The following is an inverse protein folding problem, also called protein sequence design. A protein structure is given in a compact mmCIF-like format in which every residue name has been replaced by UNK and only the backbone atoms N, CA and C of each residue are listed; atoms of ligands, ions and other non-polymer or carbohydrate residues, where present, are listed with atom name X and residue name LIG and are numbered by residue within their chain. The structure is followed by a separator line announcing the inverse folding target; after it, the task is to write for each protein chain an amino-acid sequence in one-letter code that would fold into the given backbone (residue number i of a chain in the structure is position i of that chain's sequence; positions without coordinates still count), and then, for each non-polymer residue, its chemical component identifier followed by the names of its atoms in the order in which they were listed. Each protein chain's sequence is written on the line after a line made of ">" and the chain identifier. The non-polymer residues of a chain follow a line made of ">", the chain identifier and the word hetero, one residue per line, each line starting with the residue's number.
data_IF_695548662569
#
_entry.id   IF_695548662569
#
_cell.length_a   1.000
_cell.length_b   1.000
_cell.length_c   1.000
_cell.angle_alpha   90.00
_cell.angle_beta   90.00
_cell.angle_gamma   90.00
#
_symmetry.space_group_name_H-M   'P 1'
#
loop_
_entity.id
_entity.type
_entity.pdbx_description
1 polymer ?
#
# COMPACT_ATOMS: atom_id res chain seq x y z
N UNK A 1 -11.47 -18.77 31.40
CA UNK A 1 -12.72 -18.47 30.36
C UNK A 1 -12.34 -19.04 29.00
N UNK A 2 -13.09 -20.02 29.20
CA UNK A 2 -13.31 -20.91 27.68
C UNK A 2 -13.33 -20.24 26.30
N UNK A 3 -12.66 -20.01 25.79
CA UNK A 3 -13.04 -19.40 24.68
C UNK A 3 -14.02 -20.51 23.71
N UNK A 4 -14.96 -20.18 23.87
CA UNK A 4 -15.87 -20.60 22.96
C UNK A 4 -15.79 -20.97 21.45
N UNK A 5 -15.41 -22.29 21.06
CA UNK A 5 -14.85 -22.45 19.81
C UNK A 5 -15.97 -22.83 19.30
N UNK A 6 -16.65 -21.60 18.31
CA UNK A 6 -17.59 -21.65 17.56
C UNK A 6 -17.18 -22.04 15.81
N UNK A 7 -17.66 -23.25 16.13
CA UNK A 7 -17.63 -24.07 14.43
C UNK A 7 -17.61 -22.81 13.10
N UNK A 8 -16.37 -23.27 12.81
CA UNK A 8 -15.90 -22.36 12.22
C UNK A 8 -15.89 -23.48 10.70
N UNK A 9 -17.51 -23.62 10.24
CA UNK A 9 -17.81 -24.18 9.23
C UNK A 9 -16.93 -24.50 7.45
N UNK A 10 -15.86 -24.82 7.69
CA UNK A 10 -14.88 -24.78 6.28
C UNK A 10 -13.41 -24.78 6.40
N UNK A 11 -12.31 -25.46 6.64
CA UNK A 11 -10.63 -25.60 5.92
C UNK A 11 -10.17 -24.13 5.75
N UNK A 12 -9.86 -23.56 6.23
CA UNK A 12 -9.08 -21.99 5.84
C UNK A 12 -8.34 -22.47 4.82
N UNK A 13 -9.09 -21.63 3.55
CA UNK A 13 -8.51 -21.60 2.35
C UNK A 13 -7.51 -20.58 2.37
N UNK A 14 -6.23 -20.59 0.54
CA UNK A 14 -6.13 -19.04 1.13
C UNK A 14 -6.78 -18.23 -0.02
N UNK A 15 -6.59 -16.47 0.16
CA UNK A 15 -7.15 -15.80 -0.90
C UNK A 15 -7.26 -16.36 -1.87
N UNK A 16 -8.01 -15.86 -2.96
CA UNK A 16 -8.19 -15.75 -4.25
C UNK A 16 -7.90 -14.80 -5.18
N UNK A 17 -7.61 -13.68 -4.71
CA UNK A 17 -6.90 -12.10 -5.18
C UNK A 17 -6.43 -11.72 -3.84
N UNK A 18 -5.98 -10.64 -5.19
CA UNK A 18 -4.65 -10.06 -4.24
C UNK A 18 -4.72 -8.57 -5.15
N UNK A 19 -4.50 -7.51 -3.70
CA UNK A 19 -4.67 -5.96 -4.32
C UNK A 19 -3.01 -5.84 -3.99
N UNK A 20 -2.37 -5.81 -4.79
CA UNK A 20 -0.66 -5.91 -4.66
C UNK A 20 -0.23 -4.72 -4.28
N UNK A 21 -1.02 -3.77 -5.39
CA UNK A 21 -0.28 -2.24 -5.24
C UNK A 21 -0.98 -1.84 -6.04
N UNK A 22 -0.39 -0.38 -5.78
CA UNK A 22 0.82 0.72 -5.57
C UNK A 22 0.62 1.25 -3.97
N UNK A 23 1.83 1.07 -3.53
CA UNK A 23 1.20 1.93 -2.24
C UNK A 23 1.29 3.27 -2.82
N UNK A 24 0.04 4.07 -1.64
CA UNK A 24 -0.47 5.44 -1.93
C UNK A 24 -1.26 5.41 -2.98
N UNK A 25 -1.38 4.64 -3.85
CA UNK A 25 -2.40 5.06 -5.03
C UNK A 25 -3.81 4.01 -4.70
N UNK A 26 -4.25 4.41 -3.39
CA UNK A 26 -6.02 4.32 -2.75
C UNK A 26 -6.40 2.86 -2.82
N UNK A 27 -5.39 2.21 -2.00
CA UNK A 27 -5.62 0.43 -2.09
C UNK A 27 -6.78 0.23 -0.92
N UNK A 28 -6.58 1.41 0.05
CA UNK A 28 -7.53 1.31 1.27
C UNK A 28 -9.22 1.65 0.54
N UNK A 29 -9.15 2.72 -0.03
CA UNK A 29 -10.58 3.21 -0.50
C UNK A 29 -10.87 1.85 -1.59
N UNK A 30 -10.50 1.09 -1.99
CA UNK A 30 -11.03 -0.06 -2.85
C UNK A 30 -11.17 -0.93 -2.24
N UNK A 31 -10.24 -1.65 -1.31
CA UNK A 31 -10.67 -2.35 0.02
C UNK A 31 -12.05 -2.47 1.02
N UNK A 32 -12.53 -1.18 1.33
CA UNK A 32 -13.50 -0.46 1.53
C UNK A 32 -14.32 -0.46 0.54
N UNK A 33 -14.54 -0.58 -0.36
CA UNK A 33 -15.72 -0.39 -1.18
C UNK A 33 -15.68 -1.99 -1.66
N UNK A 34 -14.81 -2.91 -1.48
CA UNK A 34 -14.85 -4.81 -1.82
C UNK A 34 -15.63 -5.46 -0.80
N UNK A 35 -14.80 -4.70 0.07
CA UNK A 35 -15.60 -5.53 1.43
C UNK A 35 -17.02 -5.40 1.61
N UNK A 36 -17.66 -4.32 0.81
CA UNK A 36 -18.84 -3.97 1.44
C UNK A 36 -20.03 -5.22 0.42
N UNK A 37 -19.42 -5.73 -0.29
CA UNK A 37 -19.88 -6.49 -1.85
C UNK A 37 -20.38 -7.93 -0.73
N UNK A 38 -21.57 -8.99 -0.66
CA UNK A 38 -22.07 -9.95 -0.27
C UNK A 38 -21.22 -11.47 -0.69
N UNK A 39 -20.40 -11.12 -2.12
CA UNK A 39 -19.83 -12.51 -2.51
C UNK A 39 -18.30 -12.22 -2.28
N UNK A 40 -17.96 -11.00 -1.97
CA UNK A 40 -16.75 -10.58 -1.38
C UNK A 40 -16.15 -10.91 0.04
N UNK A 41 -15.29 -11.84 0.56
CA UNK A 41 -14.57 -11.89 2.05
C UNK A 41 -13.15 -10.45 1.61
N UNK A 42 -13.34 -9.62 2.85
CA UNK A 42 -11.98 -8.80 3.15
C UNK A 42 -11.91 -8.88 4.49
N UNK A 43 -11.01 -9.47 5.56
CA UNK A 43 -11.14 -9.25 6.95
C UNK A 43 -11.55 -7.88 7.30
N UNK A 44 -12.52 -7.84 8.23
CA UNK A 44 -13.08 -7.02 8.85
C UNK A 44 -12.18 -5.66 9.38
N UNK A 45 -11.24 -5.94 10.27
CA UNK A 45 -10.77 -5.41 10.65
C UNK A 45 -9.13 -4.15 9.31
N UNK A 46 -9.30 -3.12 9.34
CA UNK A 46 -8.18 -2.30 9.06
C UNK A 46 -6.74 -3.08 9.41
N UNK A 47 -6.56 -3.27 9.90
CA UNK A 47 -4.99 -3.60 11.06
C UNK A 47 -4.62 -4.85 10.42
N UNK A 48 -5.51 -5.77 9.97
CA UNK A 48 -4.86 -7.08 9.36
C UNK A 48 -5.54 -6.70 7.52
N UNK A 49 -5.43 -5.86 7.12
CA UNK A 49 -6.00 -5.47 5.70
C UNK A 49 -4.17 -5.81 4.88
N UNK A 50 -2.92 -5.28 5.72
CA UNK A 50 -1.58 -5.71 4.85
C UNK A 50 -0.62 -6.92 5.52
N UNK A 51 -1.68 -8.35 5.59
CA UNK A 51 -0.46 -9.12 6.07
C UNK A 51 1.00 -9.29 6.18
N UNK A 52 1.22 -9.09 4.58
CA UNK A 52 2.69 -9.14 3.71
C UNK A 52 3.30 -10.30 4.09
N UNK A 53 2.75 -11.39 4.18
CA UNK A 53 2.44 -12.98 4.10
C UNK A 53 3.57 -13.54 2.88
N UNK A 54 3.34 -12.46 1.94
CA UNK A 54 4.17 -13.03 0.41
C UNK A 54 5.28 -12.14 0.08
N UNK A 55 5.79 -11.30 0.94
CA UNK A 55 6.94 -11.23 1.09
C UNK A 55 8.18 -11.01 2.28
N UNK A 56 9.33 -10.83 2.27
CA UNK A 56 10.49 -10.58 3.30
C UNK A 56 10.14 -8.63 3.66
N UNK A 57 9.85 -8.48 4.55
CA UNK A 57 10.44 -7.19 5.65
C UNK A 57 11.47 -6.86 5.91
N UNK A 58 12.24 -6.48 4.95
CA UNK A 58 13.87 -5.94 5.71
C UNK A 58 14.80 -7.43 5.70
N UNK A 59 14.53 -8.37 4.70
CA UNK A 59 15.08 -9.68 4.55
C UNK A 59 14.77 -10.30 5.54
N UNK A 60 13.58 -10.06 6.53
CA UNK A 60 13.41 -10.62 7.76
C UNK A 60 11.75 -11.51 7.41
N UNK A 61 11.67 -12.62 6.93
CA UNK A 61 10.62 -13.62 6.78
C UNK A 61 9.57 -13.51 8.02
N UNK A 62 8.97 -12.38 8.09
CA UNK A 62 7.91 -12.19 9.54
C UNK A 62 6.56 -13.54 9.32
N UNK A 63 6.42 -13.80 8.71
CA UNK A 63 5.70 -15.56 8.54
C UNK A 63 5.93 -16.81 8.64
N UNK A 64 6.98 -17.02 8.30
CA UNK A 64 7.86 -18.16 7.87
C UNK A 64 7.33 -19.34 9.60
N UNK A 65 6.67 -20.09 8.94
CA UNK A 65 6.10 -21.22 10.02
C UNK A 65 4.74 -20.48 10.69
N UNK A 66 4.14 -19.50 10.31
CA UNK A 66 2.97 -19.15 10.64
C UNK A 66 1.76 -18.87 9.73
N UNK A 67 1.83 -20.07 8.58
CA UNK A 67 0.88 -19.99 7.40
C UNK A 67 -0.77 -20.19 8.11
N UNK A 68 -1.17 -20.77 9.41
CA UNK A 68 -2.35 -21.51 9.88
C UNK A 68 -2.97 -20.01 10.27
N UNK A 69 -1.60 -19.08 10.82
CA UNK A 69 -2.37 -17.67 11.46
C UNK A 69 -2.40 -16.30 10.28
N UNK A 70 -2.19 -16.60 8.91
CA UNK A 70 -2.05 -16.41 8.01
C UNK A 70 -3.55 -16.09 7.17
N UNK A 71 -3.90 -17.71 7.40
CA UNK A 71 -5.05 -18.94 6.77
C UNK A 71 -5.97 -18.17 7.56
N UNK A 72 -6.32 -18.12 9.04
CA UNK A 72 -6.77 -17.74 9.86
C UNK A 72 -7.96 -16.10 9.95
N UNK A 73 -7.08 -15.58 8.76
CA UNK A 73 -7.53 -14.06 8.53
C UNK A 73 -8.53 -13.97 7.75
N UNK A 74 -8.72 -15.54 6.93
CA UNK A 74 -9.82 -16.09 6.17
C UNK A 74 -10.86 -16.60 6.63
N UNK A 75 -10.79 -17.30 7.77
CA UNK A 75 -11.49 -18.33 8.46
C UNK A 75 -12.78 -17.73 8.45
N UNK A 76 -13.36 -16.83 8.27
CA UNK A 76 -14.74 -16.15 8.44
C UNK A 76 -15.31 -15.90 6.51
N UNK A 77 -14.93 -16.24 5.83
CA UNK A 77 -15.06 -15.95 4.28
C UNK A 77 -16.11 -16.75 3.74
N UNK A 78 -16.73 -17.75 4.78
CA UNK A 78 -17.87 -18.64 4.46
C UNK A 78 -17.84 -18.93 3.12
N UNK A 79 -18.99 -18.75 2.31
CA UNK A 79 -19.36 -19.16 0.81
C UNK A 79 -19.21 -17.53 0.04
N UNK A 80 -18.23 -16.66 0.41
CA UNK A 80 -17.61 -16.21 -0.54
C UNK A 80 -17.21 -16.35 -1.62
N UNK A 81 -17.87 -15.99 -2.77
CA UNK A 81 -16.66 -16.15 -4.05
C UNK A 81 -15.55 -15.56 -4.27
N UNK A 82 -14.97 -14.54 -3.63
CA UNK A 82 -14.07 -13.94 -4.14
C UNK A 82 -13.31 -13.63 -2.57
N UNK A 83 -12.13 -13.72 -2.35
CA UNK A 83 -11.21 -13.36 -0.55
C UNK A 83 -9.99 -13.20 -1.07
N UNK A 84 -10.34 -11.35 -0.23
CA UNK A 84 -9.04 -11.10 -0.86
C UNK A 84 -8.48 -10.39 0.34
N UNK A 85 -7.27 -10.62 -0.12
CA UNK A 85 -5.53 -9.85 0.26
C UNK A 85 -5.32 -8.54 0.21
N UNK A 86 -4.83 -7.60 0.77
CA UNK A 86 -4.10 -5.95 0.03
C UNK A 86 -2.92 -5.96 0.47
N UNK A 87 -1.97 -6.28 0.86
CA UNK A 87 -0.68 -5.89 0.78
C UNK A 87 0.21 -5.05 -0.25
N UNK A 88 0.09 -4.05 -0.16
CA UNK A 88 0.52 -2.84 -1.32
C UNK A 88 2.30 -3.30 -0.92
N UNK A 89 3.23 -3.49 -0.16
CA UNK A 89 4.34 -4.09 -0.90
C UNK A 89 4.80 -5.26 -2.17
N UNK A 90 3.59 -5.97 -1.89
CA UNK A 90 3.57 -7.52 -3.10
C UNK A 90 4.39 -6.70 -4.24
N UNK A 91 3.83 -5.55 -4.82
CA UNK A 91 4.14 -5.07 -5.85
C UNK A 91 5.76 -4.78 -6.25
N UNK A 92 6.36 -4.28 -5.33
CA UNK A 92 7.58 -3.43 -5.06
C UNK A 92 8.71 -5.11 -4.53
N UNK A 93 8.46 -5.98 -4.06
CA UNK A 93 8.98 -7.05 -3.54
C UNK A 93 9.58 -7.50 -4.23
N UNK A 94 10.47 -7.90 -4.83
CA UNK A 94 10.52 -8.72 -6.49
C UNK A 94 10.19 -10.14 -6.33
N UNK A 95 9.90 -11.06 -5.21
CA UNK A 95 9.81 -12.26 -5.47
C UNK A 95 8.26 -12.60 -4.93
N UNK A 96 7.31 -11.63 -4.53
CA UNK A 96 5.89 -11.84 -4.11
C UNK A 96 5.29 -12.45 -5.51
N UNK A 97 5.02 -11.73 -6.41
CA UNK A 97 4.70 -12.51 -7.62
C UNK A 97 4.84 -14.14 -7.89
N UNK A 98 6.19 -14.51 -7.61
CA UNK A 98 6.39 -15.72 -7.83
C UNK A 98 5.76 -16.59 -7.01
N UNK A 99 5.78 -16.18 -5.31
CA UNK A 99 5.11 -16.98 -4.40
C UNK A 99 3.94 -17.42 -4.11
N UNK A 100 3.31 -16.05 -5.03
CA UNK A 100 1.91 -15.76 -4.77
C UNK A 100 1.60 -17.20 -6.11
N UNK A 101 1.92 -17.05 -7.03
CA UNK A 101 1.60 -17.71 -8.36
C UNK A 101 2.28 -19.36 -7.49
N UNK A 102 3.06 -19.36 -7.09
CA UNK A 102 3.39 -20.99 -6.63
C UNK A 102 2.14 -21.34 -6.15
N UNK A 103 1.52 -20.56 -4.86
CA UNK A 103 0.54 -20.70 -3.31
C UNK A 103 -0.88 -20.98 -4.44
N UNK A 104 -1.07 -19.87 -4.88
CA UNK A 104 -2.54 -19.76 -5.72
C UNK A 104 -2.44 -19.18 -7.22
N UNK A 105 -2.21 -20.39 -8.04
CA UNK A 105 -1.81 -20.56 -8.98
C UNK A 105 -3.25 -19.91 -10.29
N UNK A 106 -4.22 -19.86 -9.67
CA UNK A 106 -5.61 -19.33 -10.21
C UNK A 106 -5.99 -18.09 -9.82
N UNK A 107 -4.82 -17.07 -8.68
CA UNK A 107 -5.58 -15.69 -8.17
C UNK A 107 -5.71 -14.97 -9.36
N UNK A 108 -6.06 -14.05 -8.86
CA UNK A 108 -6.62 -12.88 -9.44
C UNK A 108 -5.76 -11.81 -8.87
N UNK A 109 -5.24 -11.24 -9.62
CA UNK A 109 -4.39 -9.73 -8.92
C UNK A 109 -4.83 -8.57 -9.82
N UNK A 110 -4.67 -7.53 -8.71
CA UNK A 110 -5.24 -6.49 -8.66
C UNK A 110 -4.26 -5.35 -8.70
N UNK A 111 -3.81 -4.33 -9.68
CA UNK A 111 -2.86 -3.58 -9.65
C UNK A 111 -3.64 -1.72 -9.70
N UNK A 112 -3.57 -0.79 -8.99
CA UNK A 112 -3.84 0.39 -8.74
C UNK A 112 -2.68 0.82 -8.78
N UNK A 113 -2.47 2.04 -10.08
CA UNK A 113 -1.45 3.03 -9.82
C UNK A 113 -1.78 4.36 -9.72
N UNK A 114 -1.15 5.29 -10.01
CA UNK A 114 -1.23 6.99 -9.67
C UNK A 114 -0.64 7.00 -10.70
N UNK A 115 -0.45 8.29 -11.07
CA UNK A 115 0.69 9.71 -11.00
C UNK A 115 2.11 9.26 -9.85
N UNK A 116 3.53 8.92 -11.06
CA UNK A 116 4.41 8.46 -10.04
C UNK A 116 4.99 9.59 -9.20
N UNK A 117 5.59 11.22 -9.98
CA UNK A 117 5.66 12.10 -8.96
C UNK A 117 4.75 12.36 -8.02
N UNK A 118 2.94 12.50 -7.95
CA UNK A 118 1.75 12.38 -7.27
C UNK A 118 2.25 11.61 -5.78
N UNK A 119 1.96 10.03 -6.52
CA UNK A 119 2.16 9.02 -5.14
C UNK A 119 3.97 9.10 -4.79
N UNK A 120 5.20 9.48 -5.34
CA UNK A 120 6.31 9.67 -4.45
C UNK A 120 6.20 10.88 -3.19
N UNK A 121 5.54 11.90 -3.44
CA UNK A 121 5.31 12.95 -2.73
C UNK A 121 4.00 12.83 -1.34
N UNK A 122 3.26 11.82 -2.11
CA UNK A 122 2.09 11.32 -1.02
C UNK A 122 2.62 10.05 -0.08
N UNK A 123 3.98 9.34 -0.34
CA UNK A 123 4.39 8.43 0.31
C UNK A 123 5.43 9.69 1.70
N UNK A 124 6.10 10.41 1.11
CA UNK A 124 6.69 11.11 1.99
C UNK A 124 6.33 12.01 2.64
N UNK A 125 4.93 12.43 2.62
CA UNK A 125 3.97 13.01 3.41
C UNK A 125 3.51 11.80 4.84
N UNK A 126 3.19 10.83 3.87
CA UNK A 126 2.93 9.50 4.68
C UNK A 126 4.27 9.27 6.10
N UNK A 127 5.28 8.78 5.11
CA UNK A 127 6.78 8.99 5.93
C UNK A 127 6.81 9.86 7.20
N UNK A 128 7.27 11.57 6.73
CA UNK A 128 6.65 12.60 7.56
C UNK A 128 5.56 12.50 8.66
N UNK A 129 4.35 11.94 8.38
CA UNK A 129 3.07 11.97 9.16
C UNK A 129 3.38 11.17 10.68
N UNK A 130 3.66 9.58 10.39
CA UNK A 130 4.09 9.00 11.00
C UNK A 130 5.77 8.28 11.89
N UNK A 131 6.36 9.87 11.84
CA UNK A 131 7.78 10.16 12.19
C UNK A 131 8.44 8.98 11.80
N UNK A 132 8.48 8.70 10.87
CA UNK A 132 9.66 7.70 9.84
C UNK A 132 10.55 8.53 9.05
N UNK A 133 10.41 9.92 8.63
CA UNK A 133 10.98 10.58 8.44
C UNK A 133 11.61 11.49 8.51
N UNK A 134 12.70 12.46 8.73
CA UNK A 134 13.26 13.10 9.14
C UNK A 134 13.89 14.57 8.46
N UNK A 135 13.97 14.19 7.27
CA UNK A 135 13.95 15.34 6.52
C UNK A 135 12.98 16.03 5.89
N UNK A 136 13.36 17.66 5.89
CA UNK A 136 12.30 18.61 5.92
C UNK A 136 11.66 19.00 4.74
N UNK A 137 12.50 18.71 3.98
CA UNK A 137 11.63 18.52 2.54
C UNK A 137 11.70 17.14 1.65
N UNK A 138 10.80 17.19 0.47
CA UNK A 138 10.66 15.72 -0.36
C UNK A 138 12.18 16.22 -1.09
N UNK A 139 12.23 16.94 -1.67
CA UNK A 139 13.67 17.61 -2.54
C UNK A 139 14.82 16.11 -1.39
N UNK A 140 14.96 17.23 -0.76
CA UNK A 140 16.30 16.27 0.75
C UNK A 140 16.07 14.85 0.63
N UNK A 141 14.74 14.10 0.87
CA UNK A 141 14.37 12.99 1.00
C UNK A 141 15.03 12.15 -0.63
N UNK A 142 14.66 12.79 -1.28
CA UNK A 142 15.15 11.97 -3.14
C UNK A 142 16.18 11.95 -3.16
N UNK A 143 17.37 12.78 -2.53
CA UNK A 143 18.57 13.13 -2.70
C UNK A 143 19.17 12.04 -1.92
N UNK A 144 18.15 11.60 -0.36
CA UNK A 144 18.78 10.63 0.36
C UNK A 144 18.61 9.49 -0.16
N UNK A 145 18.14 9.05 -1.40
CA UNK A 145 17.53 7.88 -1.60
C UNK A 145 18.59 6.79 -2.12
N UNK A 146 19.64 7.39 -2.82
CA UNK A 146 20.85 6.61 -3.19
C UNK A 146 21.46 5.96 -2.23
N UNK A 147 22.01 6.74 -1.46
CA UNK A 147 22.68 6.39 -0.13
C UNK A 147 21.77 5.25 0.69
N UNK A 148 20.37 5.71 0.76
CA UNK A 148 19.41 4.29 1.09
C UNK A 148 19.47 3.08 0.39
N UNK A 149 19.27 3.17 -0.52
CA UNK A 149 19.37 2.21 -1.49
C UNK A 149 20.26 1.40 -1.21
N UNK A 150 21.67 2.00 -0.85
CA UNK A 150 22.83 1.07 -0.82
C UNK A 150 23.50 0.81 0.45
N UNK A 151 22.62 0.92 1.49
CA UNK A 151 23.28 1.15 2.64
C UNK A 151 22.32 -0.16 3.73
N UNK A 152 22.89 -1.02 3.64
CA UNK A 152 22.88 -2.32 4.53
C UNK A 152 22.25 -2.56 5.76
N UNK A 153 23.03 -1.61 6.97
CA UNK A 153 22.52 -1.20 8.25
C UNK A 153 21.03 -0.51 7.77
N UNK A 154 20.84 0.28 6.78
CA UNK A 154 19.58 0.95 6.52
C UNK A 154 18.65 0.11 6.15
N UNK A 155 18.97 -0.84 5.22
CA UNK A 155 18.13 -2.03 4.78
C UNK A 155 17.34 -3.05 5.83
N UNK A 156 18.38 -3.09 6.57
CA UNK A 156 18.16 -4.27 7.65
C UNK A 156 17.37 -3.45 9.03
N UNK A 157 18.09 -2.43 9.37
CA UNK A 157 17.16 -2.13 10.36
C UNK A 157 16.34 -1.11 10.84
N UNK A 158 15.86 -0.89 9.27
CA UNK A 158 14.90 0.63 9.26
C UNK A 158 13.21 -0.45 10.01
N UNK A 159 12.83 0.27 10.52
CA UNK A 159 11.22 0.12 11.08
C UNK A 159 10.14 -0.03 10.35
N UNK A 160 10.14 -0.08 8.71
CA UNK A 160 9.22 -0.08 8.03
C UNK A 160 9.71 -1.04 6.78
N UNK A 161 8.89 -1.69 5.66
CA UNK A 161 9.52 -1.51 4.41
C UNK A 161 10.54 -1.01 3.64
N UNK A 162 11.27 -1.21 3.51
CA UNK A 162 12.37 -0.82 3.02
C UNK A 162 12.41 0.28 1.63
N UNK A 163 11.21 -0.19 0.93
CA UNK A 163 11.01 0.27 -0.27
C UNK A 163 9.89 1.43 -0.28
N UNK A 164 9.17 1.76 1.02
CA UNK A 164 8.61 3.37 1.69
C UNK A 164 9.33 4.29 1.78
N UNK A 165 11.00 3.90 1.48
CA UNK A 165 11.87 4.91 1.76
C UNK A 165 12.71 5.34 0.70
N UNK A 166 12.30 4.31 -0.84
CA UNK A 166 12.66 4.69 -2.02
C UNK A 166 11.67 5.21 -2.57
N UNK A 167 11.57 6.58 -2.50
CA UNK A 167 10.00 7.57 -2.89
C UNK A 167 10.61 7.65 -4.50
N UNK A 168 11.31 7.60 -5.38
CA UNK A 168 11.48 7.78 -6.45
C UNK A 168 11.15 6.25 -7.13
N UNK A 169 12.43 4.91 -6.63
CA UNK A 169 12.10 3.48 -6.97
C UNK A 169 10.76 3.38 -6.91
N UNK A 170 9.88 2.99 -6.02
CA UNK A 170 8.78 2.44 -5.91
C UNK A 170 7.44 2.97 -6.58
N UNK A 171 8.36 4.09 -7.26
CA UNK A 171 7.35 4.43 -8.32
C UNK A 171 7.69 4.12 -9.40
N UNK A 172 8.95 3.67 -9.97
CA UNK A 172 9.11 2.49 -11.21
C UNK A 172 8.23 1.07 -11.30
N UNK A 173 7.38 1.62 -12.40
CA UNK A 173 6.27 0.92 -12.24
C UNK A 173 6.68 -0.87 -13.19
N UNK A 174 7.23 -0.26 -14.53
CA UNK A 174 7.54 -1.34 -15.39
C UNK A 174 8.01 -2.72 -15.12
N UNK A 175 9.17 -2.09 -14.38
CA UNK A 175 9.99 -3.68 -14.03
C UNK A 175 8.85 -4.45 -12.86
N UNK A 176 7.86 -3.70 -11.81
CA UNK A 176 7.17 -4.39 -11.16
C UNK A 176 6.21 -5.17 -11.67
N UNK A 177 5.66 -4.98 -12.65
CA UNK A 177 4.48 -5.35 -13.73
C UNK A 177 4.73 -6.38 -14.13
N UNK A 178 6.33 -5.90 -14.82
CA UNK A 178 6.86 -7.19 -15.30
C UNK A 178 6.96 -8.56 -15.16
N UNK A 179 7.10 -8.54 -13.63
CA UNK A 179 7.39 -9.75 -12.85
C UNK A 179 5.46 -10.06 -12.50
N UNK A 180 4.89 -9.71 -12.19
CA UNK A 180 3.35 -9.96 -12.56
C UNK A 180 2.96 -10.75 -14.02
N UNK A 181 2.92 -9.90 -14.99
CA UNK A 181 2.86 -10.40 -16.23
C UNK A 181 3.83 -11.87 -16.87
N UNK A 182 4.64 -11.59 -16.13
CA UNK A 182 5.65 -12.88 -16.16
C UNK A 182 5.20 -14.32 -16.02
N UNK A 183 4.87 -14.04 -14.77
CA UNK A 183 4.58 -15.47 -14.07
C UNK A 183 2.86 -15.85 -14.18
N UNK A 184 1.62 -14.59 -14.28
CA UNK A 184 0.32 -14.62 -14.67
C UNK A 184 -0.24 -14.28 -15.89
N UNK A 185 -1.09 -15.80 -16.48
CA UNK A 185 -1.60 -14.77 -17.81
C UNK A 185 -2.26 -13.36 -17.56
N UNK A 186 -2.64 -12.23 -18.63
CA UNK A 186 -2.58 -11.09 -18.95
C UNK A 186 -4.45 -10.81 -18.30
N UNK A 187 -5.09 -12.00 -17.99
CA UNK A 187 -6.30 -12.07 -17.82
C UNK A 187 -6.57 -12.72 -16.61
N UNK A 188 -5.68 -12.86 -15.70
CA UNK A 188 -5.73 -13.00 -13.96
C UNK A 188 -5.49 -11.26 -13.45
N UNK A 189 -4.98 -10.71 -14.62
CA UNK A 189 -4.38 -9.47 -14.21
C UNK A 189 -4.87 -8.16 -14.32
N UNK A 190 -5.56 -7.67 -13.70
CA UNK A 190 -6.58 -6.21 -13.62
C UNK A 190 -5.40 -4.96 -13.19
N UNK A 191 -5.37 -4.10 -14.05
CA UNK A 191 -4.91 -2.65 -13.49
C UNK A 191 -5.59 -1.52 -13.86
N UNK A 192 -6.16 -0.72 -12.72
CA UNK A 192 -6.42 0.11 -12.79
C UNK A 192 -5.78 1.91 -12.22
N UNK A 193 -6.36 2.96 -12.84
CA UNK A 193 -5.94 3.93 -12.35
C UNK A 193 -6.20 4.81 -10.87
N UNK A 194 -5.69 5.51 -10.04
CA UNK A 194 -6.15 6.15 -8.89
C UNK A 194 -7.28 7.27 -9.60
N UNK A 195 -6.93 7.49 -10.64
CA UNK A 195 -7.78 8.97 -11.03
C UNK A 195 -9.31 8.51 -11.20
N UNK A 196 -9.34 7.30 -11.97
CA UNK A 196 -10.46 7.01 -12.42
C UNK A 196 -11.33 6.24 -11.14
N UNK A 197 -10.29 5.22 -10.17
CA UNK A 197 -11.00 5.56 -9.05
C UNK A 197 -11.74 6.57 -7.91
N UNK A 198 -11.08 7.60 -8.72
CA UNK A 198 -11.15 9.06 -8.04
C UNK A 198 -12.74 9.62 -8.33
N UNK A 199 -12.51 9.86 -10.14
CA UNK A 199 -13.15 10.38 -10.93
C UNK A 199 -14.72 9.54 -10.80
N UNK A 200 -14.46 8.23 -10.75
CA UNK A 200 -16.05 7.58 -11.41
C UNK A 200 -15.46 6.16 -10.43
N UNK A 201 -15.91 6.26 -9.19
CA UNK A 201 -15.61 5.17 -8.12
C UNK A 201 -16.32 4.14 -8.39
N UNK A 202 -17.98 4.24 -8.95
CA UNK A 202 -18.59 3.31 -9.10
C UNK A 202 -18.50 2.28 -10.07
N UNK A 203 -18.09 2.66 -11.04
CA UNK A 203 -18.02 2.37 -12.46
C UNK A 203 -16.57 1.23 -12.30
N UNK A 204 -15.84 2.13 -11.64
CA UNK A 204 -14.09 1.19 -11.29
C UNK A 204 -14.24 0.29 -10.85
N UNK A 205 -15.26 0.02 -9.42
CA UNK A 205 -15.07 -0.96 -8.73
C UNK A 205 -16.28 -1.53 -9.34
N UNK A 206 -17.18 -1.89 -10.35
CA UNK A 206 -18.11 -2.79 -11.26
C UNK A 206 -17.26 -3.20 -11.91
N UNK A 207 -16.11 -2.44 -12.51
CA UNK A 207 -15.06 -3.56 -13.40
C UNK A 207 -14.24 -4.23 -12.38
N UNK A 208 -13.92 -4.13 -11.47
CA UNK A 208 -13.49 -5.14 -10.46
C UNK A 208 -14.53 -6.33 -9.73
N UNK A 209 -15.67 -6.02 -9.48
CA UNK A 209 -16.72 -7.11 -9.72
C UNK A 209 -16.41 -7.74 -10.35
N UNK A 210 -16.82 -7.23 -11.75
CA UNK A 210 -16.65 -8.18 -13.07
C UNK A 210 -15.82 -8.79 -13.34
N UNK A 211 -14.58 -8.18 -13.41
CA UNK A 211 -13.14 -9.23 -13.08
C UNK A 211 -13.76 -10.09 -11.87
N UNK A 212 -13.68 -10.18 -10.67
CA UNK A 212 -13.67 -11.34 -9.74
C UNK A 212 -14.76 -11.95 -9.74
N UNK A 213 -15.49 -11.97 -10.84
CA UNK A 213 -16.86 -12.76 -11.35
C UNK A 213 -17.71 -12.61 -10.26
N UNK A 214 -18.16 -11.72 -9.80
CA UNK A 214 -19.12 -11.03 -8.51
C UNK A 214 -20.19 -10.17 -9.14
N UNK A 215 -21.45 -10.17 -8.44
CA UNK A 215 -22.59 -9.45 -8.87
C UNK A 215 -21.69 -7.76 -9.00
N UNK A 216 -21.91 -7.34 -10.19
CA UNK A 216 -20.90 -6.26 -10.52
C UNK A 216 -22.37 -4.90 -10.27
N UNK A 217 -23.21 -5.31 -10.00
CA UNK A 217 -24.58 -4.47 -9.83
C UNK A 217 -25.06 -3.79 -8.78
N UNK A 218 -24.02 -4.05 -7.50
CA UNK A 218 -24.05 -3.90 -5.85
C UNK A 218 -23.08 -2.43 -6.25
N UNK A 219 -23.86 -1.48 -5.28
CA UNK A 219 -23.64 -0.08 -5.12
C UNK A 219 -22.76 -0.36 -3.94
N UNK A 220 -21.52 -0.19 -3.47
CA UNK A 220 -20.70 0.04 -2.09
C UNK A 220 -21.26 1.55 -1.93
N UNK A 221 -21.41 2.11 -0.84
CA UNK A 221 -21.05 3.22 0.00
C UNK A 221 -19.76 3.99 -0.20
N UNK A 222 -19.60 4.65 -1.23
CA UNK A 222 -18.87 5.90 -1.60
C UNK A 222 -17.75 6.93 -0.47
N UNK A 223 -17.05 6.48 0.35
CA UNK A 223 -16.63 7.46 1.12
C UNK A 223 -14.86 8.04 0.78
N UNK A 224 -14.98 9.29 0.76
CA UNK A 224 -13.24 9.52 0.37
C UNK A 224 -12.78 10.12 1.70
N UNK A 225 -11.56 9.14 2.42
CA UNK A 225 -10.59 9.25 3.11
C UNK A 225 -9.81 10.11 2.83
N UNK A 226 -9.84 11.23 3.27
CA UNK A 226 -8.82 12.19 3.44
C UNK A 226 -7.96 12.28 4.47
N UNK A 227 -6.90 11.41 5.03
CA UNK A 227 -6.40 11.24 6.70
C UNK A 227 -5.36 12.27 7.05
N UNK A 228 -4.52 12.52 5.89
CA UNK A 228 -3.11 13.39 5.87
C UNK A 228 -3.43 14.61 5.72
N UNK A 229 -4.19 15.60 5.79
CA UNK A 229 -4.47 16.77 4.82
C UNK A 229 -3.69 17.49 5.71
N UNK A 230 -2.98 17.93 7.28
CA UNK A 230 -1.85 18.55 7.66
C UNK A 230 -0.46 18.00 8.16
N UNK A 231 0.58 18.60 8.12
CA UNK A 231 1.90 17.90 8.43
C UNK A 231 2.12 18.84 10.31
N UNK A 232 3.44 18.02 10.27
CA UNK A 232 3.89 18.75 11.87
C UNK A 232 4.66 19.56 11.59
N UNK A 233 4.37 20.45 12.47
CA UNK A 233 5.51 21.83 13.02
C UNK A 233 6.62 21.67 12.89
N UNK A 234 7.34 20.80 13.37
CA UNK A 234 8.80 20.60 13.45
C UNK A 234 8.92 18.94 13.08
N UNK A 235 9.00 18.42 12.18
CA UNK A 235 9.61 17.55 11.64
C UNK A 235 11.00 16.30 12.18
N UNK A 236 11.59 17.28 12.23
CA UNK A 236 13.10 16.97 13.14
C UNK A 236 12.19 16.25 14.94
N UNK A 237 11.71 17.17 15.11
CA UNK A 237 10.98 16.31 16.70
C UNK A 237 9.74 15.83 16.44
N UNK A 238 9.05 15.78 15.37
CA UNK A 238 8.26 14.37 15.51
C UNK A 238 8.42 13.08 14.82
N UNK A 239 9.55 13.13 14.39
CA UNK A 239 10.75 12.16 14.10
C UNK A 239 11.21 11.51 15.84
N UNK A 240 11.73 12.39 16.61
CA UNK A 240 12.36 11.86 17.78
C UNK A 240 11.24 11.43 18.89
N UNK A 241 10.00 12.14 18.31
CA UNK A 241 8.68 11.71 19.73
C UNK A 241 8.33 10.15 19.61
N UNK A 242 8.44 10.16 17.63
CA UNK A 242 8.29 8.94 17.25
C UNK A 242 9.10 7.76 17.99
N UNK A 243 10.11 7.81 17.96
CA UNK A 243 10.99 7.14 18.64
C UNK A 243 10.36 7.01 19.84
N UNK A 244 10.42 7.85 20.88
CA UNK A 244 10.72 7.53 22.02
C UNK A 244 9.57 7.19 22.82
N UNK A 245 8.02 7.46 21.83
CA UNK A 245 6.68 6.91 22.66
C UNK A 245 6.86 5.28 22.14
N UNK A 246 7.88 4.79 21.14
CA UNK A 246 7.84 3.32 20.85
C UNK A 246 9.10 2.84 22.16
N UNK A 247 10.36 3.55 21.90
CA UNK A 247 10.82 3.48 23.08
C UNK A 247 10.72 3.21 24.58
N UNK A 248 9.72 4.22 25.27
CA UNK A 248 9.35 3.75 26.16
C UNK A 248 7.84 3.56 26.65
N UNK A 249 7.24 3.10 25.88
CA UNK A 249 5.76 2.64 25.20
C UNK A 249 5.62 1.81 27.09
N UNK A 250 4.29 2.23 27.14
CA UNK A 250 3.65 1.72 28.42
C UNK A 250 4.09 2.60 29.87
N UNK A 251 5.17 3.39 29.63
CA UNK A 251 5.19 4.08 30.44
C UNK A 251 5.03 5.88 30.41
N UNK A 252 4.71 6.39 31.21
CA UNK A 252 4.06 7.95 31.65
C UNK A 252 4.95 9.17 30.49
N UNK A 253 6.42 8.38 30.11
CA UNK A 253 7.14 9.10 29.26
C UNK A 253 6.84 8.81 27.62
N UNK A 254 6.44 7.72 27.76
CA UNK A 254 5.92 7.02 26.15
C UNK A 254 4.83 7.45 25.56
N UNK A 255 3.70 8.01 27.05
CA UNK A 255 2.54 8.61 27.28
C UNK A 255 2.64 10.06 26.84
N UNK A 256 3.56 10.88 26.92
CA UNK A 256 3.48 12.32 27.12
C UNK A 256 4.27 12.45 25.75
N UNK A 257 5.01 11.27 25.31
CA UNK A 257 5.35 11.45 23.77
C UNK A 257 4.27 11.69 22.80
N UNK A 258 3.50 10.73 22.91
CA UNK A 258 2.51 10.52 21.73
C UNK A 258 1.51 11.86 21.93
N UNK A 259 1.19 12.33 23.26
CA UNK A 259 0.12 13.27 23.34
C UNK A 259 1.35 14.63 22.39
N UNK A 260 2.55 14.81 22.78
CA UNK A 260 3.13 16.01 22.03
C UNK A 260 3.22 15.44 20.70
N UNK A 261 3.25 13.78 19.98
CA UNK A 261 3.66 13.66 18.59
C UNK A 261 2.22 14.42 17.75
N UNK A 262 1.08 14.10 18.59
CA UNK A 262 -0.50 14.22 17.99
C UNK A 262 -0.16 15.80 18.09
N UNK A 263 -0.39 16.40 19.01
CA UNK A 263 -0.38 17.88 19.30
C UNK A 263 0.99 18.44 18.02
N UNK A 264 2.05 18.45 17.86
CA UNK A 264 2.91 18.48 16.81
C UNK A 264 2.09 18.88 15.49
N UNK A 265 1.18 17.85 15.05
CA UNK A 265 0.57 17.63 13.80
C UNK A 265 -0.95 18.47 14.06
N UNK A 266 -1.62 18.88 15.04
CA UNK A 266 -2.90 18.88 14.95
C UNK A 266 -3.14 20.71 15.98
N UNK A 267 -2.21 21.30 16.66
CA UNK A 267 -1.91 22.58 17.23
C UNK A 267 -2.03 23.69 16.66
N UNK A 268 -0.96 23.39 15.28
CA UNK A 268 -1.22 24.69 14.20
C UNK A 268 -1.70 24.31 12.73
N UNK A 269 -2.30 23.11 12.95
CA UNK A 269 -2.80 22.81 11.54
C UNK A 269 -2.13 22.93 9.82
N UNK A 270 -1.04 23.02 10.47
CA UNK A 270 -0.14 23.73 8.82
C UNK A 270 -0.24 22.78 7.81
N UNK A 271 -0.43 23.00 6.61
CA UNK A 271 -0.23 22.54 5.66
C UNK A 271 0.56 21.89 4.42
N UNK A 272 0.68 21.16 4.51
CA UNK A 272 1.68 20.26 3.24
C UNK A 272 2.00 21.46 2.01
N UNK A 273 3.43 21.68 1.78
CA UNK A 273 3.86 23.27 0.63
C UNK A 273 3.30 21.99 -0.64
N UNK A 274 3.22 22.62 -1.59
CA UNK A 274 3.16 21.83 -3.25
C UNK A 274 4.65 21.74 -3.06
N UNK A 275 4.62 20.27 -3.84
CA UNK A 275 5.87 20.24 -4.78
C UNK A 275 6.45 21.68 -5.35
N UNK A 276 7.76 21.89 -5.29
CA UNK A 276 8.61 22.33 -6.31
C UNK A 276 7.96 22.08 -7.43
N UNK A 277 7.83 23.26 -8.86
CA UNK A 277 7.85 23.01 -10.27
C UNK A 277 9.00 22.70 -10.66
N UNK A 278 10.50 22.98 -10.22
CA UNK A 278 12.03 22.46 -10.93
C UNK A 278 11.61 21.30 -10.21
N UNK A 279 11.64 20.81 -9.06
CA UNK A 279 11.32 19.24 -8.74
C UNK A 279 10.37 18.67 -9.22
N UNK A 280 9.60 18.67 -9.26
CA UNK A 280 8.35 17.82 -9.77
C UNK A 280 8.53 17.72 -11.52
N UNK A 281 9.46 19.25 -12.56
CA UNK A 281 9.68 18.33 -13.51
C UNK A 281 10.69 17.38 -14.01
N UNK A 282 11.71 17.65 -12.78
CA UNK A 282 13.03 16.96 -12.67
C UNK A 282 12.52 15.37 -12.59
N UNK A 283 11.37 15.15 -11.84
CA UNK A 283 10.84 14.33 -11.53
C UNK A 283 10.05 12.85 -12.51
N UNK A 284 8.86 13.86 -12.86
CA UNK A 284 8.23 13.67 -14.21
C UNK A 284 9.39 12.93 -15.35
N UNK A 285 10.59 13.96 -15.85
CA UNK A 285 11.35 13.69 -17.10
C UNK A 285 12.08 12.28 -16.75
N UNK A 286 12.19 12.38 -15.40
CA UNK A 286 13.08 10.81 -14.73
C UNK A 286 12.07 10.01 -15.01
N UNK A 287 11.06 9.72 -14.64
CA UNK A 287 9.59 8.57 -14.57
C UNK A 287 9.61 8.56 -16.22
N UNK A 288 10.15 9.24 -17.00
CA UNK A 288 9.47 9.41 -18.59
C UNK A 288 9.11 7.82 -18.90
N UNK A 289 10.46 7.18 -19.47
CA UNK A 289 10.54 6.10 -20.15
C UNK A 289 9.87 5.09 -19.50
N UNK A 290 9.57 4.87 -17.94
CA UNK A 290 9.01 3.91 -16.85
C UNK A 290 7.58 3.97 -16.88
N UNK A 291 7.07 5.34 -17.21
CA UNK A 291 5.56 5.37 -17.68
C UNK A 291 5.54 5.32 -19.07
N UNK A 292 5.95 5.30 -20.38
CA UNK A 292 5.78 4.81 -21.66
C UNK A 292 5.89 3.36 -21.42
N UNK A 293 7.09 3.01 -20.43
CA UNK A 293 6.58 1.16 -20.37
C UNK A 293 5.46 0.97 -19.98
N UNK A 294 5.45 1.45 -19.12
CA UNK A 294 3.89 0.61 -18.03
C UNK A 294 2.57 1.27 -18.95
N UNK A 295 2.50 2.22 -19.73
CA UNK A 295 1.45 2.65 -21.00
C UNK A 295 1.50 1.56 -22.17
N UNK A 296 2.38 1.12 -22.47
CA UNK A 296 2.56 -0.20 -23.20
C UNK A 296 2.16 -1.88 -22.68
N UNK A 297 2.64 -1.90 -21.32
CA UNK A 297 2.34 -2.84 -20.59
C UNK A 297 0.36 -2.98 -20.64
N UNK A 298 0.56 -2.26 -19.95
CA UNK A 298 -1.32 -2.15 -19.35
C UNK A 298 -2.38 -1.56 -20.15
N UNK A 299 -2.29 -0.97 -21.37
CA UNK A 299 -2.62 -0.47 -22.35
C UNK A 299 -3.72 0.82 -22.22
N UNK A 300 -3.19 1.22 -20.42
CA UNK A 300 -3.65 2.60 -20.03
C UNK A 300 -3.22 3.71 -20.55
N UNK A 301 -3.92 4.79 -20.62
CA UNK A 301 -3.39 5.66 -21.26
C UNK A 301 -2.90 6.54 -20.05
N UNK A 302 -1.61 6.67 -20.30
CA UNK A 302 -0.56 7.60 -19.14
C UNK A 302 -0.32 8.62 -19.84
N UNK A 303 -0.65 9.40 -20.48
CA UNK A 303 -0.17 10.74 -21.39
C UNK A 303 -0.06 11.76 -20.55
N UNK A 304 -1.08 11.86 -19.63
CA UNK A 304 -1.62 13.52 -18.64
C UNK A 304 -0.63 12.65 -17.74
N UNK A 305 0.19 11.85 -17.24
CA UNK A 305 1.36 11.97 -16.15
C UNK A 305 3.05 12.30 -16.55
N UNK A 306 2.39 12.21 -18.23
CA UNK A 306 4.25 12.60 -18.63
C UNK A 306 4.31 14.62 -19.22
N UNK A 307 2.45 15.32 -18.65
CA UNK A 307 2.57 16.98 -18.73
C UNK A 307 3.09 17.00 -17.19
#
# INVERSE_FOLDING_TARGET
>A
MEVNDVDKGGTPAYPNFFIVGAAKSGSTSLWMYLKQHPDIFMPEDIRMKEPAFFCKINGVHHHEGQEDRYLDLFSDAGDCKAVGEASTTYLTYPESAAWIQRVVPDAKVIVILRNPVGRAYSLYRWMVNHGHEWLTSFEAALEKEPDRRTDAEFFSGNPHTFYDYLYFESGLYSEQLARYFGVFPASQIKVILLDDLYRKPLETTREVYAFLGVDDSFEPEIKVHNKAEYRPASIRLHFLLSRLKHRYRHTRRGHLAEILFDLNISLFKLKWPKIDDAVRARLAEAYRSDIQATQRMTGKDLSAWLD
#
